data_IF_116902146513
#
_entry.id   IF_116902146513
#
_cell.length_a   1.000
_cell.length_b   1.000
_cell.length_c   1.000
_cell.angle_alpha   90.00
_cell.angle_beta   90.00
_cell.angle_gamma   90.00
#
_symmetry.space_group_name_H-M   'P 1'
#
loop_
_entity.id
_entity.type
_entity.pdbx_description
1 polymer ?
#
# COMPACT_ATOMS: atom_id res chain seq x y z
N UNK A 1 -4.84 3.89 -0.20
CA UNK A 1 -6.06 4.19 0.66
C UNK A 1 -6.30 2.83 1.28
N UNK A 2 -6.48 1.42 0.53
CA UNK A 2 -6.96 0.24 0.78
C UNK A 2 -5.91 -0.37 1.90
N UNK A 3 -4.77 -0.25 2.04
CA UNK A 3 -3.51 -1.25 2.69
C UNK A 3 -4.13 -0.19 4.22
N UNK A 4 -5.07 0.57 4.56
CA UNK A 4 -5.07 1.12 5.58
C UNK A 4 -6.64 0.88 6.49
N UNK A 5 -7.12 0.15 5.61
CA UNK A 5 -8.36 -0.24 5.62
C UNK A 5 -8.16 -2.30 5.97
N UNK A 6 -9.09 -2.35 7.27
CA UNK A 6 -9.16 -3.63 7.03
C UNK A 6 -10.81 -4.73 7.04
N UNK A 7 -11.24 -3.45 7.06
CA UNK A 7 -12.69 -4.17 6.41
C UNK A 7 -13.42 -4.14 4.80
N UNK A 8 -12.87 -4.68 3.77
CA UNK A 8 -12.72 -4.94 2.46
C UNK A 8 -14.45 -4.93 1.89
N UNK A 9 -15.04 -5.51 2.75
CA UNK A 9 -16.56 -6.07 2.07
C UNK A 9 -16.89 -4.59 2.78
N UNK A 10 -16.95 -3.52 3.63
CA UNK A 10 -17.86 -2.38 4.16
C UNK A 10 -17.27 -1.42 3.23
N UNK A 11 -16.02 -1.85 2.70
CA UNK A 11 -15.61 -0.54 1.97
C UNK A 11 -16.13 -0.39 0.52
N UNK A 12 -16.06 -2.10 -0.38
CA UNK A 12 -16.42 -2.26 -2.01
C UNK A 12 -17.91 -1.91 -1.72
N UNK A 13 -18.58 -2.39 -0.78
CA UNK A 13 -19.97 -1.98 -0.83
C UNK A 13 -20.54 -0.64 -0.85
N UNK A 14 -19.28 0.25 -0.10
CA UNK A 14 -19.64 2.01 -0.49
C UNK A 14 -19.67 2.35 -1.41
N UNK A 15 -17.87 1.63 -1.93
CA UNK A 15 -17.42 2.17 -3.16
C UNK A 15 -18.64 1.68 -4.30
N UNK A 16 -19.34 0.70 -4.43
CA UNK A 16 -19.95 -0.25 -5.70
C UNK A 16 -20.96 0.84 -5.79
N UNK A 17 -21.47 1.46 -4.97
CA UNK A 17 -23.00 2.25 -4.94
C UNK A 17 -22.85 3.66 -5.39
N UNK A 18 -21.14 4.35 -5.65
CA UNK A 18 -20.50 5.72 -5.99
C UNK A 18 -20.89 5.05 -7.73
N UNK A 19 -20.28 3.45 -7.85
CA UNK A 19 -20.43 3.71 -9.77
C UNK A 19 -21.43 3.70 -10.51
N UNK A 20 -21.39 4.38 -11.17
CA UNK A 20 -22.81 4.81 -12.38
C UNK A 20 -23.21 2.82 -13.03
N UNK A 21 -24.14 2.66 -13.68
CA UNK A 21 -24.41 1.68 -14.23
C UNK A 21 -23.32 1.39 -15.47
N UNK A 22 -22.49 0.21 -15.47
CA UNK A 22 -21.12 -0.17 -16.28
C UNK A 22 -19.93 0.87 -16.05
N UNK A 23 -20.01 1.58 -14.53
CA UNK A 23 -19.42 1.95 -14.17
C UNK A 23 -18.31 1.04 -13.73
N UNK A 24 -16.47 1.08 -14.08
CA UNK A 24 -15.19 0.62 -13.55
C UNK A 24 -14.76 1.41 -12.71
N UNK A 25 -14.07 0.33 -11.44
CA UNK A 25 -13.34 1.37 -10.53
C UNK A 25 -11.97 0.82 -10.48
N UNK A 26 -10.90 1.24 -10.54
CA UNK A 26 -9.17 1.09 -10.92
C UNK A 26 -8.74 1.05 -9.95
N UNK A 27 -8.29 -0.15 -9.31
CA UNK A 27 -7.66 -0.24 -8.02
C UNK A 27 -6.24 -0.30 -8.09
N UNK A 28 -4.83 0.40 -7.72
CA UNK A 28 -3.70 0.41 -7.17
C UNK A 28 -3.36 0.10 -6.23
N UNK A 29 -2.52 -1.09 -5.73
CA UNK A 29 -2.26 -1.46 -4.22
C UNK A 29 -0.67 -2.13 -4.11
N UNK A 30 0.03 -2.05 -3.27
CA UNK A 30 0.79 -2.63 -2.97
C UNK A 30 0.55 -4.40 -2.01
N UNK A 31 0.87 -5.35 -2.91
CA UNK A 31 0.32 -6.78 -2.28
C UNK A 31 1.53 -7.86 -2.32
N UNK A 32 1.27 -8.65 -1.07
CA UNK A 32 2.06 -10.01 -1.00
C UNK A 32 1.73 -10.88 -1.72
N UNK A 33 2.66 -11.67 -2.20
CA UNK A 33 2.21 -13.02 -3.25
C UNK A 33 0.62 -13.50 -2.72
N UNK A 34 0.80 -13.77 -1.88
CA UNK A 34 0.01 -15.46 -1.39
C UNK A 34 -0.69 -14.94 -0.25
N UNK A 35 -0.28 -13.85 1.22
CA UNK A 35 -0.40 -13.94 2.66
C UNK A 35 -0.56 -12.51 2.96
N UNK A 36 -2.09 -12.64 3.02
CA UNK A 36 -2.24 -11.05 4.02
C UNK A 36 -1.82 -11.10 5.53
N UNK A 37 -1.08 -9.80 5.83
CA UNK A 37 -1.32 -10.06 7.36
C UNK A 37 -1.15 -8.18 7.78
N UNK A 38 -1.65 -8.47 8.95
CA UNK A 38 -2.18 -7.10 9.66
C UNK A 38 -0.55 -6.41 10.04
N UNK A 39 -1.11 -4.95 9.72
CA UNK A 39 0.21 -3.92 10.75
C UNK A 39 -0.41 -4.26 12.34
N UNK A 40 0.27 -4.89 12.91
CA UNK A 40 0.21 -4.50 14.37
C UNK A 40 1.84 -4.56 15.03
N UNK A 41 1.92 -3.55 15.97
CA UNK A 41 2.81 -3.24 16.78
C UNK A 41 2.73 -4.43 18.06
N UNK A 42 3.83 -5.47 18.06
CA UNK A 42 4.14 -6.55 18.63
C UNK A 42 4.96 -6.45 19.58
N UNK A 43 6.09 -5.69 18.73
CA UNK A 43 7.35 -5.39 19.57
C UNK A 43 8.33 -4.54 19.14
N UNK A 44 9.56 -4.23 19.55
CA UNK A 44 10.40 -3.03 18.69
C UNK A 44 10.66 -3.53 17.84
N UNK A 45 10.53 -4.34 16.98
CA UNK A 45 11.14 -4.69 15.58
C UNK A 45 10.09 -3.94 14.26
N UNK A 46 8.42 -3.62 14.78
CA UNK A 46 7.33 -3.81 14.05
C UNK A 46 7.31 -1.92 14.13
N UNK A 47 8.43 -1.17 13.99
CA UNK A 47 8.97 0.10 13.95
C UNK A 47 7.83 0.48 12.92
N UNK A 48 8.18 0.12 11.55
CA UNK A 48 6.81 0.15 10.15
C UNK A 48 5.51 0.63 10.40
N UNK A 49 4.95 -0.73 11.28
CA UNK A 49 3.31 -0.69 11.95
C UNK A 49 3.15 0.45 12.84
N UNK A 50 4.27 0.94 13.78
CA UNK A 50 4.26 1.79 14.50
C UNK A 50 4.04 3.62 13.81
N UNK A 51 5.20 3.33 13.47
CA UNK A 51 5.07 4.66 12.46
C UNK A 51 4.46 5.03 11.18
N UNK A 52 4.22 4.38 10.56
CA UNK A 52 3.90 4.60 9.03
C UNK A 52 2.83 4.11 8.72
N UNK A 53 2.20 2.55 8.91
CA UNK A 53 1.13 1.89 9.03
C UNK A 53 0.45 1.41 10.28
N UNK A 54 -0.15 2.42 11.06
CA UNK A 54 -0.51 2.20 12.56
C UNK A 54 -1.77 1.75 12.74
N UNK A 55 -2.68 1.31 11.36
CA UNK A 55 -3.60 0.20 11.14
C UNK A 55 -3.81 0.05 9.63
N UNK A 56 -4.85 -1.07 9.32
CA UNK A 56 -4.66 -1.88 8.57
C UNK A 56 -3.77 -3.06 8.29
N UNK A 57 -3.65 -3.17 6.66
CA UNK A 57 -2.67 -4.58 6.30
C UNK A 57 -2.22 -4.64 5.23
N UNK A 58 -1.25 -5.72 4.93
CA UNK A 58 -0.80 -5.72 3.66
C UNK A 58 -1.90 -7.03 2.77
N UNK A 59 -2.02 -6.97 1.86
CA UNK A 59 -3.37 -7.24 0.94
C UNK A 59 -2.40 -8.38 0.34
N UNK A 60 -2.85 -9.63 0.09
CA UNK A 60 -2.72 -10.54 -0.38
C UNK A 60 -3.00 -10.20 -2.32
N UNK A 61 -2.32 -11.01 -3.37
CA UNK A 61 -2.59 -10.28 -4.75
C UNK A 61 -4.44 -10.90 -4.66
N UNK A 62 -4.42 -11.55 -4.43
CA UNK A 62 -6.37 -12.40 -4.03
C UNK A 62 -7.09 -11.56 -3.42
N UNK A 63 -6.88 -10.60 -2.52
CA UNK A 63 -7.56 -10.06 -1.43
C UNK A 63 -9.20 -9.81 -1.84
N UNK A 64 -9.10 -9.05 -3.60
CA UNK A 64 -10.68 -9.12 -3.73
C UNK A 64 -11.53 -10.00 -4.12
N UNK A 65 -10.73 -11.39 -4.37
CA UNK A 65 -11.81 -12.74 -4.30
C UNK A 65 -12.46 -13.02 -3.63
N UNK A 66 -12.50 -12.67 -2.21
CA UNK A 66 -12.66 -12.99 -0.63
C UNK A 66 -14.19 -11.53 -0.58
N UNK A 67 -14.32 -10.87 -1.28
CA UNK A 67 -14.97 -9.73 -0.76
C UNK A 67 -15.92 -9.57 -2.50
N UNK A 68 -16.12 -10.54 -3.25
CA UNK A 68 -16.65 -9.91 -4.24
C UNK A 68 -18.30 -10.19 -3.75
N UNK A 69 -18.97 -9.64 -3.11
CA UNK A 69 -20.77 -9.54 -2.79
C UNK A 69 -21.12 -8.18 -4.23
N UNK A 70 -20.31 -7.51 -4.06
CA UNK A 70 -20.64 -6.18 -4.64
C UNK A 70 -20.38 -5.42 -5.47
N UNK A 71 -18.54 -6.03 -5.84
CA UNK A 71 -17.96 -5.95 -7.02
C UNK A 71 -16.66 -6.91 -6.99
N UNK A 72 -16.69 -7.18 -8.59
CA UNK A 72 -15.46 -8.46 -9.08
C UNK A 72 -14.93 -7.89 -9.66
N UNK A 73 -13.92 -8.80 -9.68
CA UNK A 73 -12.50 -8.48 -10.38
C UNK A 73 -12.68 -8.56 -11.93
N UNK A 74 -12.80 -7.65 -12.70
CA UNK A 74 -12.52 -8.23 -14.39
C UNK A 74 -11.90 -8.56 -15.09
N UNK A 75 -10.29 -7.63 -14.16
CA UNK A 75 -9.11 -7.62 -14.91
C UNK A 75 -8.25 -7.92 -13.29
N UNK A 76 -6.75 -8.11 -13.93
CA UNK A 76 -6.18 -7.90 -12.78
C UNK A 76 -4.84 -8.10 -13.07
N UNK A 77 -3.66 -7.67 -12.81
CA UNK A 77 -2.33 -7.65 -13.19
C UNK A 77 -1.21 -7.03 -12.09
N UNK A 78 -0.14 -8.14 -12.29
CA UNK A 78 1.08 -8.15 -11.75
C UNK A 78 2.30 -7.14 -12.19
N UNK A 79 2.50 -5.88 -10.95
CA UNK A 79 3.54 -5.48 -11.65
C UNK A 79 4.52 -5.31 -10.64
N UNK A 80 5.65 -5.72 -11.56
CA UNK A 80 6.99 -6.69 -10.72
C UNK A 80 7.57 -5.52 -9.47
N UNK A 81 7.68 -6.03 -8.36
CA UNK A 81 8.52 -5.27 -7.55
C UNK A 81 9.09 -4.44 -7.39
N UNK A 82 10.27 -4.79 -8.14
CA UNK A 82 11.48 -4.39 -8.53
C UNK A 82 11.46 -2.40 -8.88
N UNK A 83 9.89 -2.23 -10.16
CA UNK A 83 9.50 -1.22 -10.39
C UNK A 83 9.61 -0.12 -9.21
N UNK A 84 8.70 -0.50 -7.91
CA UNK A 84 8.58 0.14 -6.48
C UNK A 84 9.75 -0.17 -6.22
N UNK A 85 10.41 -0.78 -5.89
CA UNK A 85 11.68 -0.66 -4.88
C UNK A 85 12.60 0.45 -5.71
N UNK A 86 13.09 0.61 -7.30
CA UNK A 86 13.84 1.55 -7.92
C UNK A 86 12.64 3.07 -7.13
N UNK A 87 11.39 2.68 -7.46
CA UNK A 87 11.03 4.36 -6.95
C UNK A 87 11.07 5.04 -5.36
N UNK A 88 11.56 3.31 -5.20
CA UNK A 88 11.66 4.03 -3.41
C UNK A 88 13.39 4.67 -3.03
N UNK A 89 14.16 3.82 -3.77
CA UNK A 89 15.76 4.38 -3.81
C UNK A 89 15.34 6.07 -4.16
N UNK A 90 15.00 6.15 -5.48
CA UNK A 90 14.75 7.30 -6.74
C UNK A 90 14.45 8.75 -5.27
N UNK A 91 12.91 8.05 -4.28
CA UNK A 91 12.57 8.97 -3.30
C UNK A 91 13.32 8.78 -2.05
N UNK A 92 14.33 8.20 -1.72
CA UNK A 92 15.42 8.34 -0.96
C UNK A 92 16.54 8.92 -1.50
N UNK A 93 17.03 9.06 -2.95
CA UNK A 93 17.98 9.94 -2.98
C UNK A 93 17.33 11.31 -2.89
N UNK A 94 16.38 11.69 -3.78
CA UNK A 94 15.50 13.23 -3.64
C UNK A 94 15.27 13.80 -1.83
N UNK A 95 15.01 12.75 -0.63
CA UNK A 95 15.05 12.97 0.86
C UNK A 95 16.28 13.36 0.92
N UNK A 96 17.47 12.50 0.89
CA UNK A 96 19.07 13.36 1.26
C UNK A 96 19.26 14.45 -0.20
N UNK A 97 18.92 14.84 -1.10
CA UNK A 97 19.15 15.91 -1.81
C UNK A 97 18.39 16.87 -1.07
N UNK A 98 17.35 17.10 -0.38
CA UNK A 98 16.44 18.03 0.18
C UNK A 98 16.49 17.86 1.28
N UNK A 99 17.37 17.61 2.07
CA UNK A 99 17.50 17.42 3.41
C UNK A 99 17.39 18.77 4.68
N UNK A 100 18.06 20.01 3.92
CA UNK A 100 18.02 21.11 4.41
C UNK A 100 16.00 21.76 4.65
N UNK A 101 15.66 21.52 3.25
CA UNK A 101 13.75 21.83 3.26
C UNK A 101 13.22 20.72 3.94
N UNK A 102 13.41 19.42 4.04
CA UNK A 102 12.15 19.01 4.49
C UNK A 102 12.89 18.81 6.42
N UNK A 103 14.12 19.14 6.76
CA UNK A 103 14.00 19.30 8.06
C UNK A 103 13.66 20.44 8.53
N UNK A 104 13.70 21.72 7.97
CA UNK A 104 12.70 22.91 7.98
C UNK A 104 11.66 22.69 7.96
N UNK A 105 10.65 21.73 7.30
CA UNK A 105 9.58 21.82 7.77
C UNK A 105 9.10 20.33 8.38
N UNK A 106 9.99 19.86 8.88
CA UNK A 106 9.77 18.99 10.01
C UNK A 106 9.40 19.48 11.76
N UNK A 107 10.53 20.47 11.61
CA UNK A 107 10.87 21.46 12.30
C UNK A 107 9.65 22.32 13.36
N UNK A 108 8.61 22.51 11.83
CA UNK A 108 7.15 22.71 12.35
C UNK A 108 5.66 21.15 12.51
N UNK A 109 6.40 20.68 12.40
CA UNK A 109 5.25 19.17 12.90
C UNK A 109 5.67 18.36 13.05
N UNK A 110 7.06 17.98 13.97
CA UNK A 110 7.40 16.93 14.38
C UNK A 110 8.39 17.55 15.53
N UNK A 111 8.33 17.01 17.23
CA UNK A 111 9.42 17.58 18.38
C UNK A 111 10.48 17.20 18.14
N UNK A 112 11.07 16.12 16.85
CA UNK A 112 11.74 15.23 16.74
C UNK A 112 12.41 15.23 15.61
N UNK A 113 12.74 16.63 14.70
CA UNK A 113 12.26 16.93 13.05
C UNK A 113 13.68 16.01 12.47
N UNK A 114 15.26 15.76 13.40
CA UNK A 114 15.91 14.98 13.18
C UNK A 114 16.12 13.47 13.07
N UNK A 115 15.14 13.09 14.29
CA UNK A 115 14.75 11.32 14.16
C UNK A 115 13.76 11.06 13.22
N UNK A 116 12.80 11.94 12.77
CA UNK A 116 11.75 11.90 11.74
C UNK A 116 12.40 12.05 9.97
N UNK A 117 13.15 12.63 9.93
CA UNK A 117 14.13 12.21 9.09
C UNK A 117 14.69 10.99 8.97
N UNK A 118 15.26 10.56 9.96
CA UNK A 118 16.37 9.51 9.44
C UNK A 118 14.66 8.28 9.47
N UNK A 119 13.77 7.87 10.17
CA UNK A 119 12.55 7.00 9.86
C UNK A 119 12.79 7.45 8.51
N UNK A 120 11.90 8.29 7.91
CA UNK A 120 11.74 8.37 6.60
C UNK A 120 13.04 7.46 5.65
N UNK A 121 14.48 7.84 6.13
CA UNK A 121 15.07 7.24 5.47
C UNK A 121 15.07 6.22 5.48
N UNK A 122 15.21 5.28 6.91
CA UNK A 122 15.00 3.89 6.92
C UNK A 122 13.70 3.22 6.36
N UNK A 123 12.47 3.95 6.26
CA UNK A 123 11.05 3.72 5.75
C UNK A 123 11.47 3.21 4.30
N UNK A 124 11.93 4.12 3.04
CA UNK A 124 12.12 3.66 2.26
C UNK A 124 13.38 2.45 1.67
N UNK A 125 14.45 2.99 2.41
CA UNK A 125 15.55 2.02 2.53
C UNK A 125 14.37 0.28 2.80
N UNK A 126 14.04 0.29 3.58
CA UNK A 126 13.13 -0.78 3.98
C UNK A 126 12.07 -1.19 2.77
N UNK A 127 11.26 -0.49 2.26
CA UNK A 127 10.32 -0.48 1.25
C UNK A 127 10.94 -1.01 0.00
N UNK A 128 12.54 -0.55 -0.12
CA UNK A 128 13.20 -1.09 -1.58
C UNK A 128 14.04 -2.42 -1.25
N UNK A 129 13.67 -2.90 0.01
CA UNK A 129 14.89 -4.15 0.03
C UNK A 129 13.33 -4.99 0.02
N UNK A 130 12.28 -5.15 0.16
CA UNK A 130 10.88 -5.50 0.26
C UNK A 130 10.52 -5.79 -1.09
N UNK A 131 10.61 -4.87 -1.87
CA UNK A 131 9.86 -4.83 -2.71
C UNK A 131 10.81 -5.50 -3.96
N UNK A 132 12.80 -5.56 -3.71
CA UNK A 132 13.31 -6.25 -5.11
C UNK A 132 13.59 -7.82 -4.27
N UNK A 133 12.73 -8.19 -3.05
CA UNK A 133 12.89 -9.48 -2.85
C UNK A 133 12.74 -10.34 -3.32
N UNK A 134 13.05 -11.33 -3.89
CA UNK A 134 12.71 -12.49 -4.50
C UNK A 134 12.42 -12.06 -6.32
N UNK A 135 13.70 -11.26 -6.54
CA UNK A 135 13.67 -10.14 -8.02
C UNK A 135 12.10 -9.93 -8.16
N UNK A 136 11.55 -9.37 -7.19
CA UNK A 136 10.29 -8.11 -7.17
C UNK A 136 9.10 -9.04 -7.50
N UNK A 137 9.25 -10.60 -6.87
CA UNK A 137 7.77 -11.96 -6.91
C UNK A 137 7.34 -12.08 -5.79
N UNK A 138 8.15 -11.54 -4.37
CA UNK A 138 7.08 -11.95 -3.43
C UNK A 138 6.12 -10.76 -2.69
N UNK A 139 6.87 -9.63 -2.75
CA UNK A 139 6.06 -8.35 -2.58
C UNK A 139 6.02 -7.46 -4.13
N UNK A 140 4.54 -6.62 -4.59
CA UNK A 140 4.69 -6.33 -5.66
C UNK A 140 3.54 -4.93 -5.86
N UNK A 141 3.15 -4.55 -6.59
CA UNK A 141 2.04 -3.81 -7.07
C UNK A 141 1.07 -4.53 -8.34
N UNK A 142 -0.24 -4.97 -7.35
CA UNK A 142 -1.27 -4.86 -8.22
C UNK A 142 -1.86 -3.97 -8.81
N UNK A 143 -2.70 -4.46 -10.04
CA UNK A 143 -3.48 -3.67 -10.22
C UNK A 143 -5.15 -4.60 -10.63
N UNK A 144 -6.49 -3.40 -10.30
CA UNK A 144 -7.18 -4.39 -10.53
C UNK A 144 -8.62 -3.73 -11.30
N UNK A 145 -8.84 -3.64 -11.55
CA UNK A 145 -10.25 -3.50 -12.63
C UNK A 145 -11.52 -3.92 -12.07
N UNK A 146 -12.49 -3.36 -11.21
CA UNK A 146 -12.97 -3.90 -10.66
C UNK A 146 -14.82 -3.36 -11.44
N UNK A 147 -15.74 -4.43 -11.71
CA UNK A 147 -16.83 -4.21 -11.99
C UNK A 147 -18.37 -4.20 -11.00
N UNK A 148 -19.39 -3.88 -11.11
CA UNK A 148 -20.71 -3.92 -10.30
C UNK A 148 -20.55 -5.91 -10.64
N UNK A 149 -20.97 -6.20 -9.23
CA UNK A 149 -21.54 -7.85 -9.83
C UNK A 149 -22.95 -7.84 -10.24
N UNK A 150 -22.83 -8.22 -11.26
CA UNK A 150 -24.56 -8.44 -11.98
C UNK A 150 -25.52 -9.37 -10.82
N UNK A 151 -26.56 -8.86 -10.99
CA UNK A 151 -27.67 -9.30 -10.02
C UNK A 151 -27.86 -10.64 -10.94
N UNK A 152 -27.96 -11.49 -10.04
CA UNK A 152 -28.01 -12.88 -10.93
C UNK A 152 -30.00 -12.93 -10.81
N UNK A 153 -29.94 -12.76 -12.29
CA UNK A 153 -31.04 -13.26 -12.50
C UNK A 153 -32.27 -13.86 -12.39
#
# INVERSE_FOLDING_TARGET
MFEHMRNYGALLKKLGKHLQNGGKMFVHIFTHRNHPYPYEVRGPSDWMSKYFFTSGLMPSHDIFSYFDEDLVVEQSWKINGSHYARTCNLWLQNHYKNKKTILDLFTRHYPNPRQWFVRWQLFFLACEELFACNEGKEWFVSHYLLVPKKAAK
#
